data_IF_961187883884
#
_entry.id   IF_961187883884
#
_cell.length_a   1.000
_cell.length_b   1.000
_cell.length_c   1.000
_cell.angle_alpha   90.00
_cell.angle_beta   90.00
_cell.angle_gamma   90.00
#
_symmetry.space_group_name_H-M   'P 1'
#
loop_
_entity.id
_entity.type
_entity.pdbx_description
1 polymer ?
#
# COMPACT_ATOMS: atom_id res chain seq x y z
N UNK A 1 13.67 3.77 -10.65
CA UNK A 1 12.68 3.44 -9.92
C UNK A 1 11.72 4.32 -9.14
N UNK A 2 10.31 3.85 -9.26
CA UNK A 2 9.60 4.80 -8.09
C UNK A 2 9.89 4.38 -6.89
N UNK A 3 10.37 5.55 -5.54
CA UNK A 3 10.08 5.29 -4.43
C UNK A 3 9.00 6.19 -3.82
N UNK A 4 8.38 5.90 -2.69
CA UNK A 4 7.34 6.49 -2.13
C UNK A 4 6.80 5.93 -0.43
N UNK A 5 6.39 6.53 0.09
CA UNK A 5 5.56 6.22 1.48
C UNK A 5 4.57 5.40 1.48
N UNK A 6 3.84 4.69 2.37
CA UNK A 6 2.77 4.48 2.73
C UNK A 6 2.56 4.55 4.05
N UNK A 7 1.20 4.86 4.35
CA UNK A 7 0.73 5.24 5.50
C UNK A 7 -0.88 4.74 6.15
N UNK A 8 -1.35 4.16 7.31
CA UNK A 8 -1.87 3.49 7.64
C UNK A 8 -3.01 4.58 8.58
N UNK A 9 -2.31 6.04 8.72
CA UNK A 9 -3.05 7.16 9.52
C UNK A 9 -2.95 6.91 10.61
N UNK A 10 -1.89 5.79 11.52
CA UNK A 10 -1.73 5.51 12.87
C UNK A 10 -1.86 6.60 13.54
N UNK A 11 -3.04 6.55 14.81
CA UNK A 11 -3.13 7.46 15.92
C UNK A 11 -2.58 7.35 16.96
N UNK A 12 -1.52 8.30 16.78
CA UNK A 12 -0.13 8.82 17.86
C UNK A 12 -0.79 8.44 18.96
N UNK A 13 -1.74 8.32 20.01
CA UNK A 13 -2.28 7.84 21.07
C UNK A 13 -3.80 6.93 20.85
N UNK A 14 -3.65 6.13 20.91
CA UNK A 14 -4.15 4.74 21.43
C UNK A 14 -5.12 5.09 22.45
N UNK A 15 -4.74 5.70 23.50
CA UNK A 15 -5.17 5.44 25.03
C UNK A 15 -6.18 6.75 25.44
N UNK A 16 -6.67 7.70 24.49
CA UNK A 16 -6.84 8.95 24.42
C UNK A 16 -7.70 9.27 23.08
N UNK A 17 -7.78 8.77 22.72
CA UNK A 17 -8.78 9.07 21.59
C UNK A 17 -10.14 9.84 21.53
N UNK A 18 -10.00 10.94 21.17
CA UNK A 18 -10.85 12.00 21.03
C UNK A 18 -10.71 12.93 19.40
N UNK A 19 -12.11 13.28 19.23
CA UNK A 19 -12.02 14.37 17.52
C UNK A 19 -10.86 15.06 17.37
N UNK A 20 -10.39 15.61 18.69
CA UNK A 20 -9.49 16.98 18.37
C UNK A 20 -8.18 16.04 18.15
N UNK A 21 -7.69 15.15 18.66
CA UNK A 21 -6.51 14.56 18.76
C UNK A 21 -6.59 14.28 17.21
N UNK A 22 -7.54 12.97 16.90
CA UNK A 22 -7.86 12.50 15.83
C UNK A 22 -7.11 13.90 14.33
N UNK A 23 -8.22 14.71 14.36
CA UNK A 23 -8.16 15.90 13.74
C UNK A 23 -6.83 16.57 13.18
N UNK A 24 -5.46 16.35 14.38
CA UNK A 24 -4.55 16.94 14.52
C UNK A 24 -3.23 16.08 13.66
N UNK A 25 -3.66 14.59 14.07
CA UNK A 25 -2.74 13.41 13.40
C UNK A 25 -3.61 13.43 12.12
N UNK A 26 -4.25 13.47 11.20
CA UNK A 26 -4.58 13.48 9.92
C UNK A 26 -4.51 15.33 9.42
N UNK A 27 -4.21 16.00 10.11
CA UNK A 27 -3.62 17.58 9.80
C UNK A 27 -1.67 16.93 9.48
N UNK A 28 -1.20 16.15 10.41
CA UNK A 28 0.09 15.66 9.94
C UNK A 28 0.31 15.10 9.18
N UNK A 29 -0.41 14.00 8.90
CA UNK A 29 -0.79 13.06 8.00
C UNK A 29 -0.32 14.45 6.52
N UNK A 30 -1.26 14.83 6.42
CA UNK A 30 -1.59 15.79 5.22
C UNK A 30 -0.22 16.85 5.05
N UNK A 31 0.66 17.03 6.05
CA UNK A 31 1.65 17.51 5.90
C UNK A 31 3.00 16.43 5.71
N UNK A 32 2.57 15.28 6.35
CA UNK A 32 3.79 14.24 5.41
C UNK A 32 3.35 14.36 4.01
N UNK A 33 2.33 13.87 3.73
CA UNK A 33 1.95 13.77 2.08
C UNK A 33 2.32 14.81 1.27
N UNK A 34 2.66 16.01 1.80
CA UNK A 34 3.16 17.55 1.09
C UNK A 34 4.15 17.38 1.30
N UNK A 35 5.18 17.23 1.99
CA UNK A 35 6.58 17.09 2.44
C UNK A 35 6.85 16.16 1.11
N UNK A 36 6.83 14.74 1.26
CA UNK A 36 6.66 13.61 0.19
C UNK A 36 6.67 14.11 -1.29
N UNK A 37 5.86 15.56 -1.54
CA UNK A 37 5.73 15.81 -3.06
C UNK A 37 7.03 16.73 -3.26
N UNK A 38 7.27 17.43 -2.31
CA UNK A 38 8.26 18.90 -1.87
C UNK A 38 9.54 18.09 -2.19
N UNK A 39 9.83 16.65 -1.18
CA UNK A 39 11.20 16.42 -1.73
C UNK A 39 11.54 15.49 -2.54
N UNK A 40 10.37 15.63 -3.59
CA UNK A 40 10.32 14.66 -5.14
C UNK A 40 10.06 13.01 -5.01
N UNK A 41 9.65 12.92 -4.08
CA UNK A 41 9.11 11.16 -4.16
C UNK A 41 8.02 10.81 -5.14
N UNK A 42 7.98 9.93 -5.52
CA UNK A 42 6.99 9.18 -6.25
C UNK A 42 5.34 9.14 -6.15
N UNK A 43 5.94 8.59 -5.18
CA UNK A 43 4.38 7.70 -4.66
C UNK A 43 4.10 8.03 -3.25
N UNK A 44 2.79 8.33 -2.63
CA UNK A 44 2.08 8.34 -1.59
C UNK A 44 0.97 7.67 -1.66
N UNK A 45 0.89 6.10 -0.79
CA UNK A 45 0.11 4.80 -0.37
C UNK A 45 -0.80 5.59 0.98
N UNK A 46 -2.19 5.27 0.96
CA UNK A 46 -2.96 5.32 2.42
C UNK A 46 -3.79 4.19 2.48
N UNK A 47 -3.53 3.55 3.60
CA UNK A 47 -4.17 1.98 3.38
C UNK A 47 -5.51 2.01 4.26
N UNK A 48 -6.99 1.31 4.11
CA UNK A 48 -8.07 0.91 4.49
C UNK A 48 -8.12 0.31 5.71
N UNK A 49 -8.66 0.56 6.94
CA UNK A 49 -8.76 -0.24 8.18
C UNK A 49 -10.14 0.52 8.63
N UNK A 50 -10.44 -0.42 9.99
CA UNK A 50 -11.67 -0.43 9.56
C UNK A 50 -11.24 -0.88 11.24
N UNK A 51 -10.17 0.28 12.20
CA UNK A 51 -9.54 -0.34 13.72
C UNK A 51 -9.85 0.74 14.36
N UNK A 52 -9.61 1.07 15.42
CA UNK A 52 -10.13 2.39 16.38
C UNK A 52 -8.22 3.02 16.37
N UNK A 53 -6.98 1.84 16.21
CA UNK A 53 -5.72 2.66 15.78
C UNK A 53 -5.64 3.16 14.62
N UNK A 54 -6.35 3.40 14.22
CA UNK A 54 -6.09 3.80 12.39
C UNK A 54 -6.84 4.81 11.82
N UNK A 55 -6.70 5.65 11.23
CA UNK A 55 -7.61 7.05 11.08
C UNK A 55 -8.33 6.92 9.56
N UNK A 56 -7.66 6.16 8.81
CA UNK A 56 -7.85 5.73 7.12
C UNK A 56 -8.96 4.69 6.59
N UNK A 57 -9.96 4.74 7.12
CA UNK A 57 -11.06 4.01 7.26
C UNK A 57 -12.09 4.80 5.51
N UNK A 58 -11.56 5.71 4.86
CA UNK A 58 -11.69 6.35 4.14
C UNK A 58 -10.81 6.86 2.99
N UNK A 59 -9.63 6.11 2.33
CA UNK A 59 -8.27 6.86 2.18
C UNK A 59 -8.43 7.74 1.14
N UNK A 60 -9.69 7.81 0.40
CA UNK A 60 -9.68 8.45 -1.19
C UNK A 60 -10.15 10.00 -0.30
N UNK A 61 -10.80 10.11 0.45
CA UNK A 61 -10.82 11.18 1.50
C UNK A 61 -9.52 12.42 1.31
N UNK A 62 -8.66 11.21 1.81
CA UNK A 62 -7.72 11.76 2.96
C UNK A 62 -6.66 12.26 1.63
N UNK A 63 -6.92 11.15 0.58
CA UNK A 63 -6.17 11.60 -0.79
C UNK A 63 -6.41 12.90 -1.69
N UNK A 64 -7.24 12.77 -1.71
CA UNK A 64 -8.39 14.28 -2.13
C UNK A 64 -8.07 15.85 -1.35
N UNK A 65 -8.04 15.47 0.08
CA UNK A 65 -7.38 16.52 0.94
C UNK A 65 -5.30 16.71 0.09
N UNK A 66 -4.74 15.75 0.01
CA UNK A 66 -3.68 15.80 -0.24
C UNK A 66 -3.53 16.00 -1.69
N UNK A 67 -4.33 16.08 -2.73
CA UNK A 67 -4.01 16.47 -3.79
C UNK A 67 -4.48 17.50 -4.13
N UNK A 68 -5.14 18.40 -3.54
CA UNK A 68 -5.58 20.01 -3.14
C UNK A 68 -3.91 20.91 -2.29
N UNK A 69 -3.25 20.07 -2.09
CA UNK A 69 -1.68 20.71 -1.65
C UNK A 69 -0.53 20.27 -2.26
N UNK A 70 -0.51 19.27 -3.33
CA UNK A 70 0.49 18.52 -4.10
C UNK A 70 0.43 18.93 -5.80
N UNK A 71 1.89 18.63 -6.43
CA UNK A 71 1.67 19.40 -7.64
C UNK A 71 2.20 17.93 -8.59
N UNK A 72 2.99 16.83 -7.74
CA UNK A 72 3.86 15.94 -8.70
C UNK A 72 3.22 14.35 -7.88
N UNK A 73 3.48 13.86 -7.12
CA UNK A 73 3.33 13.06 -6.34
C UNK A 73 2.39 12.12 -6.60
N UNK A 74 2.32 10.54 -6.95
CA UNK A 74 0.97 10.19 -7.52
C UNK A 74 0.55 9.51 -5.79
N UNK A 75 -0.81 9.19 -5.86
CA UNK A 75 -1.50 9.40 -4.64
C UNK A 75 -2.76 7.98 -4.58
N UNK A 76 -1.98 7.44 -4.11
CA UNK A 76 -2.89 6.06 -4.34
C UNK A 76 -3.34 5.21 -2.88
N UNK A 77 -4.08 4.24 -3.11
CA UNK A 77 -4.20 2.95 -1.58
C UNK A 77 -3.25 2.37 -1.69
N UNK A 78 -3.32 2.00 -0.14
CA UNK A 78 -2.05 0.66 0.29
C UNK A 78 -2.73 -0.30 1.51
N UNK A 79 -3.93 -0.95 1.12
CA UNK A 79 -4.97 -1.19 0.14
C UNK A 79 -6.36 -0.42 0.15
N UNK A 80 -7.00 -0.59 -1.00
CA UNK A 80 -8.54 -0.07 -0.90
C UNK A 80 -8.94 -1.81 -0.97
N UNK A 81 -9.41 -2.01 0.40
CA UNK A 81 -10.21 -3.24 0.69
C UNK A 81 -11.39 -3.73 -0.04
N UNK A 82 -11.18 -3.98 -1.61
CA UNK A 82 -11.88 -3.81 -2.72
C UNK A 82 -13.01 -5.30 -1.95
N UNK A 83 -12.80 -6.43 -1.38
CA UNK A 83 -13.42 -7.61 -0.80
C UNK A 83 -14.68 -7.18 0.04
N UNK A 84 -14.29 -5.90 0.48
CA UNK A 84 -15.65 -5.37 1.71
C UNK A 84 -16.17 -4.02 1.12
N UNK A 85 -15.36 -3.62 -0.24
CA UNK A 85 -16.12 -2.09 -0.71
C UNK A 85 -17.17 -2.92 -1.96
N UNK A 86 -17.60 -1.74 -2.67
CA UNK A 86 -18.82 -1.73 -3.80
C UNK A 86 -17.85 -1.25 -5.42
N UNK A 87 -17.40 -2.16 -6.21
CA UNK A 87 -16.23 -1.68 -7.08
C UNK A 87 -16.75 -0.37 -8.28
N UNK A 88 -18.25 -0.03 -8.21
CA UNK A 88 -18.46 1.08 -8.72
C UNK A 88 -18.50 2.45 -7.70
N UNK A 89 -18.33 2.38 -6.75
CA UNK A 89 -18.09 3.47 -5.53
C UNK A 89 -16.42 3.37 -6.06
N UNK A 90 -15.90 2.43 -5.86
CA UNK A 90 -14.57 2.62 -5.85
C UNK A 90 -13.86 3.26 -7.00
N UNK A 91 -14.75 2.75 -7.97
CA UNK A 91 -14.41 3.33 -9.64
C UNK A 91 -14.71 5.51 -9.73
N UNK A 92 -15.63 5.26 -8.95
CA UNK A 92 -16.05 6.69 -8.48
C UNK A 92 -15.15 7.80 -7.84
N UNK A 93 -14.94 6.88 -6.59
CA UNK A 93 -13.87 7.96 -5.36
C UNK A 93 -12.56 8.07 -6.46
N UNK A 94 -12.16 7.08 -7.02
CA UNK A 94 -11.08 6.82 -7.33
C UNK A 94 -10.82 7.51 -8.80
N UNK A 95 -12.19 7.79 -9.71
CA UNK A 95 -11.98 8.71 -10.95
C UNK A 95 -12.22 10.45 -10.43
N UNK A 96 -12.71 10.59 -9.28
CA UNK A 96 -13.28 11.66 -8.85
C UNK A 96 -11.62 12.36 -8.56
N UNK A 97 -11.04 11.68 -7.55
CA UNK A 97 -9.90 11.72 -7.02
C UNK A 97 -8.53 12.30 -8.06
N UNK A 98 -8.58 11.35 -9.37
CA UNK A 98 -7.92 11.45 -10.48
C UNK A 98 -8.17 12.97 -10.98
N UNK A 99 -9.52 13.23 -11.34
CA UNK A 99 -9.83 14.76 -12.11
C UNK A 99 -9.33 15.66 -10.82
N UNK A 100 -9.44 15.53 -9.70
CA UNK A 100 -8.93 16.71 -8.55
C UNK A 100 -7.57 16.56 -9.01
N UNK A 101 -6.96 15.62 -8.82
CA UNK A 101 -4.85 15.82 -9.08
C UNK A 101 -4.34 15.85 -10.25
N UNK A 102 -5.43 15.96 -11.35
CA UNK A 102 -4.77 16.38 -12.97
C UNK A 102 -4.16 15.04 -13.11
N UNK A 103 -5.08 13.46 -12.77
CA UNK A 103 -4.04 13.04 -13.14
C UNK A 103 -2.76 11.97 -12.40
N UNK A 104 -3.05 11.98 -11.34
CA UNK A 104 -2.32 11.59 -10.12
C UNK A 104 -2.67 10.61 -9.35
N UNK A 105 -4.14 10.04 -9.49
CA UNK A 105 -4.44 8.61 -8.94
C UNK A 105 -4.51 7.98 -9.19
N UNK A 106 -3.90 6.64 -8.47
CA UNK A 106 -3.91 5.17 -8.74
C UNK A 106 -5.01 4.52 -7.47
N UNK A 107 -5.15 3.25 -8.09
CA UNK A 107 -5.62 2.11 -7.14
C UNK A 107 -4.94 1.06 -7.02
N UNK A 108 -4.43 0.49 -5.21
CA UNK A 108 -4.31 -0.57 -5.02
C UNK A 108 -5.18 -1.39 -4.66
N UNK A 109 -5.68 -2.10 -5.08
CA UNK A 109 -6.80 -3.19 -4.57
C UNK A 109 -6.43 -4.15 -4.16
N UNK A 110 -6.99 -4.75 -2.70
CA UNK A 110 -6.35 -5.72 -2.17
C UNK A 110 -7.30 -6.17 -1.31
N UNK A 111 -7.23 -7.71 -0.72
CA UNK A 111 -8.15 -8.38 0.25
C UNK A 111 -8.46 -7.83 1.70
N UNK A 112 -7.83 -7.14 1.80
CA UNK A 112 -7.19 -6.37 3.24
C UNK A 112 -6.44 -7.69 4.21
N UNK A 113 -6.33 -7.46 5.00
CA UNK A 113 -4.87 -8.34 5.91
C UNK A 113 -6.00 -7.96 7.74
N UNK A 114 -6.97 -7.22 7.67
CA UNK A 114 -7.92 -7.38 8.58
C UNK A 114 -9.24 -7.68 8.81
N UNK A 115 -10.48 -8.46 9.80
CA UNK A 115 -11.20 -8.80 9.30
C UNK A 115 -12.46 -8.36 9.60
N UNK A 116 -12.01 -7.00 10.24
CA UNK A 116 -13.62 -5.91 10.90
C UNK A 116 -14.29 -5.13 9.79
N UNK A 117 -13.79 -5.00 8.08
CA UNK A 117 -14.22 -4.72 7.23
C UNK A 117 -15.52 -5.94 6.79
N UNK A 118 -15.14 -7.16 6.95
CA UNK A 118 -16.44 -8.21 6.41
C UNK A 118 -17.44 -8.14 7.47
N UNK A 119 -17.45 -8.01 8.66
CA UNK A 119 -18.44 -8.12 9.23
C UNK A 119 -19.03 -6.77 9.61
N UNK A 120 -18.49 -5.64 9.34
CA UNK A 120 -19.11 -3.95 9.27
C UNK A 120 -19.70 -4.02 8.07
N UNK A 121 -19.15 -4.58 7.12
CA UNK A 121 -20.13 -4.06 5.92
C UNK A 121 -21.05 -5.27 5.32
N UNK A 122 -21.00 -6.29 6.20
CA UNK A 122 -22.01 -7.66 6.11
C UNK A 122 -21.91 -8.54 5.30
N UNK A 123 -20.27 -8.56 5.02
CA UNK A 123 -20.03 -9.81 4.61
C UNK A 123 -19.55 -11.02 5.09
N UNK A 124 -19.51 -12.09 4.65
CA UNK A 124 -18.66 -13.69 5.36
C UNK A 124 -17.26 -13.78 5.13
N UNK A 125 -16.48 -13.95 6.37
CA UNK A 125 -14.87 -14.19 5.77
C UNK A 125 -14.82 -15.29 5.04
N UNK A 126 -15.83 -16.11 4.88
CA UNK A 126 -15.57 -17.69 4.39
C UNK A 126 -15.96 -17.22 2.89
N UNK A 127 -16.55 -16.22 2.49
CA UNK A 127 -16.36 -15.72 0.76
C UNK A 127 -15.56 -14.35 0.66
N UNK A 128 -14.39 -14.82 1.44
CA UNK A 128 -13.01 -13.58 1.36
C UNK A 128 -12.35 -13.60 -0.57
N UNK A 129 -12.33 -14.50 -0.83
CA UNK A 129 -11.60 -14.96 -2.17
C UNK A 129 -12.69 -14.57 -3.47
N UNK A 130 -13.56 -15.13 -3.19
CA UNK A 130 -14.51 -15.09 -4.32
C UNK A 130 -14.82 -13.81 -4.33
N UNK A 131 -15.15 -12.64 -3.08
CA UNK A 131 -15.75 -11.43 -2.89
C UNK A 131 -14.48 -10.43 -3.95
N UNK A 132 -13.25 -11.00 -3.92
CA UNK A 132 -12.46 -10.25 -4.75
C UNK A 132 -12.40 -10.72 -5.30
N UNK A 133 -12.61 -11.86 -6.57
CA UNK A 133 -12.54 -12.31 -7.81
C UNK A 133 -13.77 -11.40 -8.54
N UNK A 134 -14.75 -11.68 -8.52
CA UNK A 134 -15.75 -11.04 -8.64
C UNK A 134 -15.79 -9.22 -8.83
N UNK A 135 -15.08 -8.55 -7.59
CA UNK A 135 -15.11 -7.32 -7.30
C UNK A 135 -14.10 -6.77 -8.58
N UNK A 136 -13.14 -7.70 -8.76
CA UNK A 136 -11.98 -6.68 -9.18
C UNK A 136 -12.51 -7.41 -10.62
N UNK A 137 -13.07 -7.86 -10.81
CA UNK A 137 -13.38 -8.02 -12.36
C UNK A 137 -14.36 -7.10 -12.83
N UNK A 138 -15.07 -6.96 -11.95
CA UNK A 138 -16.01 -5.94 -12.29
C UNK A 138 -15.50 -4.62 -12.28
N UNK A 139 -14.72 -3.86 -11.18
CA UNK A 139 -13.63 -2.63 -11.73
C UNK A 139 -13.37 -2.60 -12.93
N UNK A 140 -12.52 -3.62 -13.30
CA UNK A 140 -11.88 -3.66 -14.49
C UNK A 140 -12.94 -3.74 -15.59
N UNK A 141 -14.16 -3.74 -15.62
CA UNK A 141 -15.16 -4.11 -16.60
C UNK A 141 -15.63 -2.34 -16.97
N UNK A 142 -15.75 -2.03 -15.63
CA UNK A 142 -16.00 -0.26 -15.39
C UNK A 142 -14.83 0.12 -15.70
N UNK A 143 -13.82 0.05 -15.69
CA UNK A 143 -12.54 0.66 -16.05
C UNK A 143 -12.68 0.55 -17.85
N UNK A 144 -13.13 -0.29 -18.20
CA UNK A 144 -12.65 -0.35 -19.99
C UNK A 144 -14.01 0.12 -20.39
N UNK A 145 -15.07 0.52 -19.61
CA UNK A 145 -16.63 0.35 -20.46
C UNK A 145 -17.58 1.72 -19.97
N UNK A 146 -18.04 2.80 -20.49
CA UNK A 146 -18.50 3.92 -19.75
C UNK A 146 -20.21 2.99 -19.28
N UNK A 147 -21.05 2.20 -20.14
CA UNK A 147 -21.89 1.48 -19.81
C UNK A 147 -21.87 0.07 -19.56
N UNK A 148 -22.10 -0.33 -18.59
CA UNK A 148 -21.62 -1.78 -18.17
C UNK A 148 -22.80 -2.52 -17.93
N UNK A 149 -22.72 -3.72 -18.51
CA UNK A 149 -23.92 -5.11 -18.32
C UNK A 149 -23.14 -5.69 -17.22
N UNK A 150 -23.55 -6.37 -15.97
CA UNK A 150 -23.17 -6.93 -14.80
C UNK A 150 -24.10 -7.95 -14.77
N UNK A 151 -23.79 -9.05 -13.83
CA UNK A 151 -24.35 -10.40 -13.32
C UNK A 151 -23.20 -10.43 -12.41
N UNK A 152 -23.05 -10.96 -11.04
CA UNK A 152 -22.51 -11.33 -10.13
C UNK A 152 -23.29 -11.82 -8.92
N UNK A 153 -22.59 -12.90 -8.51
CA UNK A 153 -23.14 -13.03 -6.43
C UNK A 153 -23.36 -12.30 -5.52
N UNK A 154 -22.19 -11.41 -5.33
CA UNK A 154 -22.28 -10.18 -3.86
C UNK A 154 -23.02 -8.99 -4.41
N UNK A 155 -23.44 -8.64 -5.37
CA UNK A 155 -24.14 -7.22 -5.94
C UNK A 155 -25.08 -7.20 -6.66
N UNK A 156 -26.25 -6.78 -6.96
CA UNK A 156 -27.17 -6.58 -7.51
C UNK A 156 -27.05 -6.60 -9.13
N UNK A 157 -27.45 -6.81 -10.11
CA UNK A 157 -27.01 -6.60 -11.96
C UNK A 157 -26.72 -5.01 -11.90
N UNK A 158 -25.92 -4.69 -13.33
CA UNK A 158 -26.11 -3.56 -13.54
C UNK A 158 -26.57 -3.84 -15.21
N UNK A 159 -28.09 -3.13 -15.32
CA UNK A 159 -28.23 -3.24 -16.73
C UNK A 159 -28.31 -1.93 -17.69
N UNK A 160 -27.25 -1.96 -18.84
CA UNK A 160 -27.18 -0.56 -19.18
C UNK A 160 -26.85 0.69 -18.39
N UNK A 161 -26.20 0.29 -17.32
CA UNK A 161 -26.22 1.41 -16.49
C UNK A 161 -24.70 2.56 -16.85
N UNK A 162 -24.58 3.77 -16.92
CA UNK A 162 -23.76 4.34 -17.53
C UNK A 162 -22.79 4.97 -15.71
N UNK A 163 -21.67 5.08 -16.16
CA UNK A 163 -20.51 5.00 -14.40
C UNK A 163 -19.53 6.40 -14.51
N UNK A 164 -20.19 7.65 -14.09
CA UNK A 164 -19.73 8.86 -13.94
C UNK A 164 -18.88 8.79 -12.62
N UNK A 165 -17.63 9.84 -12.48
CA UNK A 165 -17.31 10.61 -13.52
C UNK A 165 -16.07 9.49 -14.10
N UNK A 166 -15.83 9.71 -15.63
CA UNK A 166 -14.76 9.47 -15.78
C UNK A 166 -13.20 10.05 -15.64
N UNK A 167 -12.09 8.75 -15.16
CA UNK A 167 -10.88 9.40 -14.72
C UNK A 167 -10.54 10.57 -16.07
N UNK A 168 -9.46 11.36 -15.58
CA UNK A 168 -8.49 12.02 -16.00
C UNK A 168 -7.23 11.00 -16.95
N UNK A 169 -6.93 10.21 -16.53
CA UNK A 169 -6.26 9.01 -17.10
C UNK A 169 -7.19 8.07 -17.85
N UNK A 170 -6.39 7.36 -19.05
CA UNK A 170 -7.53 6.60 -19.08
C UNK A 170 -6.19 5.51 -20.40
N UNK A 171 -5.95 4.17 -19.20
CA UNK A 171 -6.94 3.50 -18.03
C UNK A 171 -6.44 4.28 -17.21
N UNK A 172 -7.42 4.31 -15.49
CA UNK A 172 -6.79 4.76 -14.12
C UNK A 172 -6.12 3.32 -14.21
N UNK A 173 -5.02 3.94 -13.59
CA UNK A 173 -3.93 2.44 -12.91
C UNK A 173 -4.48 2.19 -11.70
N UNK A 174 -4.70 0.71 -11.77
CA UNK A 174 -4.54 -0.37 -10.88
C UNK A 174 -3.79 -1.32 -10.59
N UNK A 175 -3.14 -1.67 -9.56
CA UNK A 175 -2.49 -2.44 -9.03
C UNK A 175 -3.29 -3.93 -7.86
N UNK A 176 -2.79 -4.98 -7.63
CA UNK A 176 -2.89 -5.98 -7.09
C UNK A 176 -2.41 -5.63 -6.11
N UNK A 177 -2.70 -5.57 -5.13
CA UNK A 177 -2.15 -5.72 -3.51
C UNK A 177 -1.88 -7.47 -3.15
N UNK A 178 -0.77 -8.13 -2.90
CA UNK A 178 -0.59 -9.27 -2.08
C UNK A 178 0.51 -9.55 -1.31
N UNK A 179 0.13 -10.16 -0.36
CA UNK A 179 0.45 -11.03 0.97
C UNK A 179 1.55 -11.97 0.61
N UNK A 180 1.55 -12.92 -0.30
CA UNK A 180 2.03 -14.52 -0.30
C UNK A 180 1.33 -15.91 -0.69
N UNK A 181 0.26 -15.63 -1.17
CA UNK A 181 -0.50 -16.55 -1.81
C UNK A 181 -0.64 -16.91 -2.91
N UNK A 182 0.17 -17.79 -3.30
CA UNK A 182 0.40 -17.92 -4.80
C UNK A 182 -0.50 -18.06 -5.70
N UNK A 183 -2.18 -18.19 -5.58
CA UNK A 183 -3.06 -17.86 -6.37
C UNK A 183 -3.98 -16.34 -6.69
N UNK A 184 -3.06 -15.51 -5.54
CA UNK A 184 -3.01 -13.99 -5.89
C UNK A 184 -1.98 -13.27 -6.99
N UNK A 185 -0.77 -14.03 -7.36
CA UNK A 185 -0.09 -14.11 -7.97
C UNK A 185 -0.03 -13.99 -9.14
N UNK A 186 -0.72 -15.68 -9.40
CA UNK A 186 -1.41 -16.21 -10.85
C UNK A 186 -2.40 -15.37 -11.21
N UNK A 187 -3.73 -15.30 -10.51
CA UNK A 187 -4.62 -13.92 -10.78
C UNK A 187 -3.90 -12.52 -11.41
N UNK A 188 -3.10 -12.05 -10.93
CA UNK A 188 -2.34 -10.86 -11.26
C UNK A 188 -1.80 -11.05 -12.08
N UNK A 189 -0.80 -12.26 -12.27
CA UNK A 189 -0.07 -12.44 -13.61
C UNK A 189 -1.09 -12.63 -15.02
N UNK A 190 -2.28 -13.35 -14.93
CA UNK A 190 -3.08 -13.72 -16.26
C UNK A 190 -4.46 -12.55 -16.21
N UNK A 191 -4.59 -11.93 -15.17
CA UNK A 191 -5.02 -10.33 -15.80
C UNK A 191 -4.22 -9.04 -16.70
N UNK A 192 -2.85 -9.45 -15.95
CA UNK A 192 -1.61 -9.17 -16.39
C UNK A 192 -1.51 -7.26 -16.22
N UNK A 193 -2.23 -7.19 -14.75
CA UNK A 193 -2.21 -6.23 -13.86
C UNK A 193 -0.79 -6.46 -12.73
N UNK A 194 -0.09 -4.76 -12.47
CA UNK A 194 0.72 -4.74 -12.02
C UNK A 194 0.22 -5.08 -10.35
N UNK A 195 1.78 -5.78 -9.74
CA UNK A 195 1.31 -6.30 -8.36
C UNK A 195 2.09 -5.53 -7.18
N UNK A 196 1.34 -5.07 -6.10
CA UNK A 196 2.33 -4.47 -5.25
C UNK A 196 2.79 -5.56 -3.86
N UNK A 197 3.56 -5.63 -3.66
CA UNK A 197 3.70 -7.15 -2.55
C UNK A 197 3.56 -6.80 -1.21
N UNK A 198 3.24 -7.23 -0.21
CA UNK A 198 3.47 -6.38 1.34
C UNK A 198 4.40 -7.26 1.87
N UNK A 199 5.68 -7.14 2.09
CA UNK A 199 7.04 -7.67 2.88
C UNK A 199 6.94 -6.86 3.89
N UNK A 200 6.03 -7.53 4.98
CA UNK A 200 6.07 -7.22 6.58
C UNK A 200 6.91 -8.07 7.23
N UNK A 201 7.38 -9.18 6.92
CA UNK A 201 8.14 -10.07 7.44
C UNK A 201 9.31 -11.08 7.08
N UNK A 202 10.00 -11.60 7.64
CA UNK A 202 10.89 -12.46 7.03
C UNK A 202 12.03 -12.21 5.57
N UNK A 203 12.35 -12.84 5.06
CA UNK A 203 13.38 -12.81 4.06
C UNK A 203 12.56 -12.21 2.75
N UNK A 204 13.04 -10.77 2.15
CA UNK A 204 12.35 -10.59 0.89
C UNK A 204 12.51 -11.91 -0.48
N UNK A 205 13.51 -12.17 -0.52
CA UNK A 205 14.05 -13.31 -1.71
C UNK A 205 13.03 -14.02 -1.33
N UNK A 206 12.54 -14.86 -0.39
CA UNK A 206 11.37 -16.12 -0.51
C UNK A 206 10.57 -15.47 -1.34
N UNK A 207 9.98 -14.76 -1.97
CA UNK A 207 9.18 -14.18 -3.01
C UNK A 207 9.45 -14.12 -4.36
N UNK A 208 10.37 -14.60 -4.16
CA UNK A 208 11.37 -14.88 -6.10
C UNK A 208 10.34 -16.12 -6.76
N UNK A 209 10.27 -17.33 -6.26
CA UNK A 209 9.03 -18.09 -6.50
C UNK A 209 7.67 -17.24 -6.95
N UNK A 210 7.46 -16.74 -6.00
CA UNK A 210 5.80 -16.28 -7.04
C UNK A 210 5.82 -15.61 -7.90
N UNK A 211 7.02 -14.73 -7.74
CA UNK A 211 7.54 -13.50 -8.88
C UNK A 211 7.54 -14.14 -10.37
N UNK A 212 8.78 -15.14 -9.90
CA UNK A 212 8.41 -16.04 -11.55
C UNK A 212 6.82 -16.99 -11.97
N UNK A 213 6.31 -17.02 -11.19
CA UNK A 213 4.84 -17.72 -11.20
C UNK A 213 3.59 -16.82 -11.74
N UNK A 214 4.26 -15.05 -10.99
CA UNK A 214 3.26 -14.03 -11.53
C UNK A 214 3.63 -13.90 -12.90
N UNK A 215 4.60 -13.74 -13.39
CA UNK A 215 5.28 -13.27 -14.82
C UNK A 215 5.20 -14.83 -16.09
N UNK A 216 5.21 -15.94 -15.50
CA UNK A 216 4.80 -17.00 -16.35
C UNK A 216 3.39 -17.04 -16.57
N UNK A 217 2.66 -16.65 -15.42
CA UNK A 217 0.95 -16.72 -15.74
C UNK A 217 0.69 -14.84 -16.69
N UNK A 218 0.98 -14.33 -16.63
CA UNK A 218 1.36 -12.92 -17.83
C UNK A 218 1.49 -13.20 -18.66
N UNK A 219 3.05 -14.10 -19.11
CA UNK A 219 3.41 -14.45 -20.35
C UNK A 219 2.39 -15.15 -20.83
N UNK A 220 1.70 -16.06 -20.63
CA UNK A 220 0.73 -16.88 -21.01
C UNK A 220 -0.25 -16.80 -21.47
N UNK A 221 -0.92 -15.53 -20.71
CA UNK A 221 -1.86 -14.85 -20.83
C UNK A 221 -1.55 -13.82 -22.30
N UNK A 222 -0.45 -13.94 -22.44
CA UNK A 222 -0.32 -13.11 -24.02
C UNK A 222 -0.23 -11.47 -23.43
N UNK A 223 0.29 -11.06 -22.07
CA UNK A 223 0.47 -9.49 -21.79
C UNK A 223 2.07 -9.50 -21.74
N UNK A 224 2.37 -7.69 -22.18
CA UNK A 224 3.92 -7.69 -22.74
C UNK A 224 4.51 -7.65 -20.68
N UNK A 225 5.91 -7.51 -20.89
CA UNK A 225 6.72 -7.69 -19.79
C UNK A 225 6.28 -6.35 -19.25
N UNK A 226 6.11 -5.21 -20.17
CA UNK A 226 6.02 -3.83 -19.71
C UNK A 226 4.88 -3.59 -18.38
N UNK A 227 3.67 -4.56 -18.92
CA UNK A 227 2.59 -3.82 -17.73
C UNK A 227 2.84 -5.06 -16.95
N UNK A 228 3.56 -6.29 -16.56
CA UNK A 228 3.72 -6.60 -15.36
C UNK A 228 4.67 -6.46 -14.24
N UNK A 229 4.45 -4.98 -14.21
CA UNK A 229 5.66 -4.20 -13.02
C UNK A 229 5.25 -4.96 -11.43
N UNK A 230 6.32 -5.15 -11.24
CA UNK A 230 6.51 -5.50 -9.51
C UNK A 230 6.53 -4.39 -8.43
N UNK A 231 5.64 -4.02 -7.81
CA UNK A 231 6.15 -3.03 -6.40
C UNK A 231 6.72 -3.85 -5.10
N UNK A 232 7.24 -3.07 -4.12
CA UNK A 232 7.41 -3.29 -3.01
C UNK A 232 7.28 -2.67 -1.93
N UNK A 233 6.03 -3.11 -0.94
CA UNK A 233 6.11 -2.09 0.32
C UNK A 233 6.31 -3.01 1.90
N UNK A 234 7.07 -2.21 3.01
CA UNK A 234 7.51 -2.73 3.26
C UNK A 234 8.03 -1.72 4.85
N UNK A 235 7.90 -2.40 6.11
CA UNK A 235 8.31 -1.46 6.98
C UNK A 235 9.15 -0.91 6.88
N UNK A 236 9.59 0.41 7.06
CA UNK A 236 10.57 1.04 7.00
C UNK A 236 11.38 2.45 7.71
N UNK A 237 12.20 2.70 7.87
CA UNK A 237 12.72 4.11 8.69
C UNK A 237 13.73 4.51 8.51
N UNK A 238 14.14 5.78 7.54
CA UNK A 238 15.89 6.56 7.62
C UNK A 238 16.54 7.28 8.46
N UNK A 239 17.08 7.60 9.44
CA UNK A 239 18.09 7.96 9.92
C UNK A 239 19.14 8.49 9.71
N UNK A 240 19.92 9.29 10.74
CA UNK A 240 21.01 9.87 9.51
C UNK A 240 22.46 8.72 9.80
N UNK A 241 21.93 7.91 10.92
CA UNK A 241 23.05 6.44 10.68
C UNK A 241 22.34 5.37 11.37
N UNK A 242 22.33 4.24 11.23
CA UNK A 242 22.10 3.18 11.13
C UNK A 242 21.49 2.82 12.40
N UNK A 243 22.21 2.82 13.65
CA UNK A 243 22.43 3.08 14.93
C UNK A 243 21.43 3.91 15.85
N UNK A 244 20.95 5.08 15.29
CA UNK A 244 20.11 5.70 15.93
C UNK A 244 18.18 5.58 14.89
N UNK A 245 18.42 4.84 13.56
CA UNK A 245 17.44 4.48 12.86
C UNK A 245 16.47 3.22 14.15
N UNK A 246 17.69 2.28 14.47
CA UNK A 246 17.02 1.16 15.24
C UNK A 246 16.91 1.38 16.72
N UNK A 247 17.35 2.39 17.13
CA UNK A 247 17.33 3.24 18.78
C UNK A 247 15.63 3.49 18.61
N UNK A 248 15.80 4.24 17.13
CA UNK A 248 14.16 5.54 17.35
C UNK A 248 12.94 4.51 16.93
N UNK A 249 13.58 2.89 15.94
CA UNK A 249 12.06 2.26 15.47
C UNK A 249 11.76 1.55 16.21
N UNK A 250 13.18 0.41 16.90
CA UNK A 250 12.79 -0.59 18.00
C UNK A 250 11.74 -0.91 18.83
N UNK A 251 11.59 0.50 19.79
CA UNK A 251 10.65 0.30 20.97
C UNK A 251 9.19 0.57 20.65
N UNK A 252 8.94 1.29 19.77
CA UNK A 252 7.20 1.20 19.22
C UNK A 252 7.01 0.24 18.21
N UNK A 253 7.98 -0.55 17.45
CA UNK A 253 7.67 -1.59 16.44
C UNK A 253 7.34 -2.62 17.53
N UNK A 254 8.45 -3.36 18.30
CA UNK A 254 8.45 -4.11 19.48
C UNK A 254 6.82 -4.16 19.96
N UNK A 255 6.33 -2.91 20.60
CA UNK A 255 4.87 -2.70 21.34
C UNK A 255 3.56 -2.92 20.16
N UNK A 256 3.54 -2.55 19.16
CA UNK A 256 2.84 -2.24 18.12
C UNK A 256 2.83 -4.05 17.27
N UNK A 257 3.66 -4.26 16.83
CA UNK A 257 3.96 -5.84 16.74
C UNK A 257 3.62 -7.21 17.49
N UNK A 258 4.02 -6.85 19.04
CA UNK A 258 3.69 -7.59 20.05
C UNK A 258 2.31 -7.59 20.21
N UNK A 259 1.84 -6.03 20.45
CA UNK A 259 0.13 -6.27 20.60
C UNK A 259 -0.89 -6.65 19.25
N UNK A 260 -0.36 -6.34 18.06
CA UNK A 260 -0.64 -7.46 17.04
C UNK A 260 -0.74 -8.73 17.18
N UNK A 261 0.81 -9.69 17.14
CA UNK A 261 0.89 -10.70 17.59
C UNK A 261 0.10 -11.49 18.18
N UNK A 262 -0.52 -10.86 19.86
CA UNK A 262 -1.33 -11.22 20.54
C UNK A 262 -2.69 -11.96 19.78
N UNK A 263 -3.52 -11.21 19.27
CA UNK A 263 -4.31 -11.13 17.97
C UNK A 263 -4.52 -12.75 17.49
N UNK A 264 -3.03 -12.75 16.93
CA UNK A 264 -2.18 -13.97 15.96
C UNK A 264 -1.93 -15.47 16.55
N UNK A 265 -1.51 -15.16 17.70
CA UNK A 265 -1.01 -16.12 18.42
C UNK A 265 0.57 -16.37 18.11
N UNK A 266 1.30 -15.15 17.96
CA UNK A 266 2.60 -14.88 17.67
C UNK A 266 3.22 -14.54 18.88
N UNK A 267 4.63 -15.19 19.13
CA UNK A 267 5.31 -14.78 20.26
C UNK A 267 5.72 -13.29 20.16
N UNK A 268 5.86 -12.64 21.21
CA UNK A 268 6.70 -11.13 21.36
C UNK A 268 7.50 -11.37 20.35
N UNK A 269 7.97 -9.70 19.80
CA UNK A 269 8.80 -9.20 19.57
C UNK A 269 10.19 -9.01 20.60
N UNK A 270 11.51 -9.78 20.12
CA UNK A 270 12.60 -9.98 20.68
C UNK A 270 13.50 -8.61 19.91
N UNK A 271 14.50 -8.41 20.08
CA UNK A 271 15.48 -7.25 19.61
C UNK A 271 16.50 -8.15 18.56
N UNK A 272 16.92 -9.38 18.93
CA UNK A 272 17.12 -10.57 17.82
C UNK A 272 16.40 -11.08 16.54
N UNK A 273 14.94 -10.97 17.22
CA UNK A 273 14.62 -11.41 15.87
C UNK A 273 14.07 -9.99 14.82
N UNK A 274 13.80 -8.82 15.89
CA UNK A 274 14.27 -7.65 14.85
C UNK A 274 15.41 -7.21 14.11
N UNK A 275 16.21 -7.36 14.75
CA UNK A 275 17.82 -7.75 13.57
C UNK A 275 18.09 -8.54 12.81
N UNK A 276 17.41 -9.90 12.57
CA UNK A 276 17.51 -10.91 12.08
C UNK A 276 16.88 -10.37 10.74
N UNK A 277 15.60 -9.91 10.70
CA UNK A 277 14.62 -9.16 9.83
C UNK A 277 15.07 -7.53 9.19
N UNK A 278 16.19 -7.34 10.39
CA UNK A 278 16.57 -5.71 9.77
C UNK A 278 17.77 -6.16 8.98
N UNK A 279 18.41 -7.75 8.63
CA UNK A 279 19.42 -7.70 8.38
C UNK A 279 19.92 -8.13 6.59
N UNK A 280 20.76 -7.79 5.55
CA UNK A 280 20.66 -7.61 4.29
C UNK A 280 19.21 -8.47 3.56
N UNK A 281 19.33 -9.34 3.63
CA UNK A 281 17.86 -10.34 3.11
C UNK A 281 16.21 -9.96 3.98
N UNK A 282 16.30 -9.15 4.87
CA UNK A 282 15.39 -9.56 5.55
C UNK A 282 14.29 -8.20 5.03
N UNK A 283 12.84 -8.52 5.68
CA UNK A 283 12.09 -7.33 5.28
C UNK A 283 12.36 -5.59 5.72
N UNK A 284 12.88 -5.76 6.64
CA UNK A 284 12.80 -4.05 7.59
C UNK A 284 13.93 -3.62 6.95
N UNK A 285 13.10 -2.19 6.74
CA UNK A 285 14.18 -1.25 5.90
C UNK A 285 14.55 -0.32 7.00
N UNK A 286 15.45 -0.73 8.09
CA UNK A 286 15.67 0.28 9.37
C UNK A 286 17.29 1.05 8.99
N UNK A 287 17.55 1.94 9.35
CA UNK A 287 19.19 2.43 8.47
C UNK A 287 19.03 3.55 8.54
N UNK A 288 20.61 3.52 7.90
CA UNK A 288 21.12 4.91 7.09
C UNK A 288 20.62 4.56 5.64
N UNK A 289 20.90 5.72 4.98
CA UNK A 289 20.44 6.58 3.38
C UNK A 289 21.53 5.45 2.77
N UNK A 290 22.28 5.02 2.41
CA UNK A 290 23.28 4.08 1.72
C UNK A 290 23.19 2.95 1.99
N UNK A 291 23.27 2.18 2.79
CA UNK A 291 22.56 0.94 3.62
C UNK A 291 21.03 0.62 3.14
N UNK A 292 20.27 1.47 3.11
CA UNK A 292 18.93 0.71 2.62
C UNK A 292 18.87 1.26 1.26
N UNK A 293 19.44 2.04 0.59
CA UNK A 293 19.45 2.49 -0.73
C UNK A 293 20.11 0.85 -1.76
N UNK A 294 21.16 0.35 -1.18
CA UNK A 294 21.81 -1.02 -1.52
C UNK A 294 20.71 -2.30 -1.08
N UNK A 295 19.91 -2.30 -0.08
CA UNK A 295 19.35 -3.09 0.28
C UNK A 295 18.00 -3.21 -1.07
N UNK A 296 17.74 -1.85 -1.13
CA UNK A 296 16.39 -2.02 -1.62
C UNK A 296 17.14 -2.33 -3.43
N UNK A 297 18.07 -2.12 -4.00
CA UNK A 297 18.68 -2.49 -5.24
C UNK A 297 19.24 -4.24 -5.11
N UNK A 298 19.22 -4.76 -4.13
CA UNK A 298 19.71 -5.77 -3.62
C UNK A 298 18.29 -6.59 -4.12
N UNK A 299 17.54 -6.32 -3.10
CA UNK A 299 16.19 -7.10 -3.82
C UNK A 299 15.50 -6.80 -4.69
N UNK A 300 15.30 -6.06 -5.67
CA UNK A 300 14.95 -5.82 -6.84
C UNK A 300 16.36 -6.80 -7.91
N UNK A 301 17.22 -7.05 -7.54
CA UNK A 301 18.06 -7.78 -8.60
C UNK A 301 17.50 -9.11 -8.13
N UNK A 302 17.38 -9.62 -6.88
CA UNK A 302 16.88 -10.97 -6.59
C UNK A 302 15.76 -11.23 -6.91
N UNK A 303 14.71 -10.27 -7.32
CA UNK A 303 13.37 -10.80 -7.93
C UNK A 303 13.29 -10.52 -9.28
N UNK A 304 14.77 -10.29 -9.98
CA UNK A 304 14.62 -9.73 -11.51
C UNK A 304 14.03 -8.34 -11.77
N UNK A 305 14.16 -7.41 -11.10
CA UNK A 305 13.51 -6.00 -11.35
C UNK A 305 12.47 -5.84 -10.40
N UNK A 306 12.20 -4.61 -9.60
CA UNK A 306 11.04 -4.02 -9.43
C UNK A 306 11.33 -2.32 -10.16
N UNK A 307 9.45 -2.22 -9.59
CA UNK A 307 9.92 -0.89 -10.53
C UNK A 307 9.03 0.17 -9.06
N UNK A 308 8.94 0.05 -8.04
CA UNK A 308 8.37 0.33 -6.87
C UNK A 308 9.26 0.07 -6.02
N UNK A 309 9.04 0.80 -4.89
CA UNK A 309 9.53 0.65 -3.29
C UNK A 309 8.36 1.28 -2.51
N UNK A 310 7.97 0.89 -1.89
CA UNK A 310 7.45 2.00 -0.67
C UNK A 310 7.81 1.57 0.57
N UNK A 311 7.86 2.74 1.72
CA UNK A 311 8.06 2.23 3.17
C UNK A 311 6.42 3.06 3.54
N UNK A 312 6.97 2.00 4.65
CA UNK A 312 5.51 2.11 5.55
C UNK A 312 5.87 2.47 7.40
N UNK A 313 5.29 3.83 7.42
CA UNK A 313 6.88 3.81 8.59
C UNK A 313 6.31 4.39 10.04
N UNK A 314 4.90 4.36 10.07
CA UNK A 314 3.80 4.99 10.96
C UNK A 314 3.51 4.24 11.99
N UNK A 315 3.76 2.36 12.10
CA UNK A 315 3.61 1.52 12.84
C UNK A 315 4.38 1.61 14.19
N UNK A 316 5.25 2.44 14.19
CA UNK A 316 6.88 2.42 15.29
C UNK A 316 6.16 3.32 16.28
N UNK A 317 5.18 3.95 16.57
CA UNK A 317 5.25 5.43 17.76
C UNK A 317 6.23 6.59 17.37
N UNK A 318 6.88 6.78 15.93
CA UNK A 318 7.41 7.52 15.79
C UNK A 318 7.30 8.85 16.21
N UNK A 319 7.55 9.43 16.28
CA UNK A 319 7.02 11.62 16.42
C UNK A 319 7.25 11.87 15.01
N UNK A 320 5.93 12.98 14.79
CA UNK A 320 5.62 13.31 13.42
C UNK A 320 7.44 13.98 13.30
N UNK A 321 7.57 14.68 13.69
CA UNK A 321 8.89 14.93 13.58
C UNK A 321 10.37 14.31 12.95
N UNK A 322 10.36 13.47 13.10
CA UNK A 322 11.34 12.02 12.69
C UNK A 322 10.71 10.93 11.52
N UNK A 323 8.92 11.49 11.54
CA UNK A 323 8.60 11.02 9.98
C UNK A 323 8.94 11.80 9.21
N UNK A 324 8.73 13.12 9.42
CA UNK A 324 9.35 14.40 8.17
C UNK A 324 10.89 14.01 7.66
N UNK A 325 12.11 14.15 8.70
CA UNK A 325 12.99 13.41 8.76
C UNK A 325 13.32 12.33 7.76
N UNK A 326 12.84 11.42 8.33
CA UNK A 326 13.01 10.04 7.47
C UNK A 326 12.94 10.52 5.84
N UNK A 327 10.95 11.36 5.38
CA UNK A 327 10.45 11.47 4.32
C UNK A 327 12.18 12.17 3.31
N UNK A 328 12.16 13.37 4.34
CA UNK A 328 13.38 14.24 3.39
C UNK A 328 14.52 13.20 3.25
N UNK A 329 15.18 12.77 4.26
CA UNK A 329 16.37 11.55 3.59
C UNK A 329 16.33 10.32 2.80
N UNK A 330 14.40 9.98 2.39
CA UNK A 330 14.52 9.48 2.16
C UNK A 330 14.34 9.82 0.24
N UNK A 331 13.68 11.09 0.51
CA UNK A 331 14.13 12.31 -1.10
C UNK A 331 15.19 12.34 -1.70
N UNK A 332 16.16 12.93 -0.92
CA UNK A 332 16.92 13.94 -0.92
C UNK A 332 18.16 12.99 -0.77
N UNK A 333 18.50 11.43 0.04
CA UNK A 333 20.23 11.02 -0.04
C UNK A 333 19.34 9.17 -0.60
N UNK A 334 18.22 8.85 -0.37
CA UNK A 334 18.00 7.06 -1.04
C UNK A 334 18.20 7.06 -2.17
N UNK A 335 17.00 8.12 -2.69
CA UNK A 335 15.77 8.29 -4.19
C UNK A 335 17.48 8.08 -5.07
N UNK A 336 18.43 9.20 -4.85
CA UNK A 336 19.24 10.08 -5.86
C UNK A 336 20.35 8.27 -5.95
N UNK A 337 20.58 7.53 -5.21
CA UNK A 337 21.34 6.81 -4.81
C UNK A 337 20.81 5.30 -5.84
N UNK A 338 19.76 5.24 -5.94
CA UNK A 338 18.73 3.88 -6.73
C UNK A 338 18.42 4.65 -7.87
N UNK A 339 18.29 5.96 -8.46
CA UNK A 339 18.57 6.25 -9.86
C UNK A 339 16.40 6.33 -10.41
#
# INVERSE_FOLDING_TARGET
MQIGIDSFAASETIENLNGKQNAISIQKLLERIKRSDEVGLDVFGVGEHHRKEFLDSAPHLILSAAAAQTQNIILTSAVTVLSAADPVRVFQNYATLDLVSNGRAEIIAGRGSFTEAFELFGYKMEQYDELFEEKIELLIEIQKNEKVNWRGDFRPPLIDQYIYPRPFQTPLPIWIGVGGTPQSFLRAGTLGMPLMIAVIGGETHRFKPLVDMYREAGRRAGHSPDKLKIGLHSLGYVAENSKQAVEDYFPGYAKTFTRIGKERGWPPVTLERFKAQNGPLGALMIGNPEEIAEKILRHSEALGGISRFTFQMDNAELSHKQLLKSIELIGEKVKPIIG
#
